data_IF_886138408735
#
_entry.id   IF_886138408735
#
_cell.length_a   1.000
_cell.length_b   1.000
_cell.length_c   1.000
_cell.angle_alpha   90.00
_cell.angle_beta   90.00
_cell.angle_gamma   90.00
#
_symmetry.space_group_name_H-M   'P 1'
#
loop_
_entity.id
_entity.type
_entity.pdbx_description
1 polymer ?
#
# COMPACT_ATOMS: atom_id res chain seq x y z
N UNK A 1 -10.92 -9.03 -0.98
CA UNK A 1 -9.47 -8.22 -0.71
C UNK A 1 -8.45 -8.05 -1.32
N UNK A 2 -7.98 -7.06 -1.70
CA UNK A 2 -6.74 -6.32 -2.70
C UNK A 2 -5.61 -7.43 -2.12
N UNK A 3 -5.34 -7.53 -0.90
CA UNK A 3 -4.51 -7.97 -0.08
C UNK A 3 -4.79 -9.58 0.88
N UNK A 4 -5.49 -10.59 -0.02
CA UNK A 4 -5.52 -11.52 -0.04
C UNK A 4 -4.68 -12.43 0.05
N UNK A 5 -3.75 -12.24 -1.06
CA UNK A 5 -2.59 -13.29 -1.46
C UNK A 5 -1.85 -13.37 -0.30
N UNK A 6 -1.43 -12.51 0.39
CA UNK A 6 -0.22 -12.18 1.09
C UNK A 6 -0.68 -12.94 2.50
N UNK A 7 -1.58 -12.66 3.04
CA UNK A 7 -2.48 -13.85 4.00
C UNK A 7 -2.30 -15.00 3.59
N UNK A 8 -2.82 -15.67 2.52
CA UNK A 8 -2.73 -16.53 2.22
C UNK A 8 -0.78 -17.44 2.14
N UNK A 9 -0.03 -17.03 1.75
CA UNK A 9 1.51 -16.97 1.79
C UNK A 9 1.91 -17.68 3.21
N UNK A 10 1.45 -16.21 3.88
CA UNK A 10 2.07 -16.64 5.25
C UNK A 10 1.53 -17.47 6.04
N UNK A 11 -0.04 -18.28 5.90
CA UNK A 11 -1.16 -19.31 6.19
C UNK A 11 0.15 -20.50 6.01
N UNK A 12 0.42 -20.59 4.40
CA UNK A 12 1.14 -21.97 3.93
C UNK A 12 2.64 -21.72 4.36
N UNK A 13 3.33 -20.83 4.86
CA UNK A 13 4.56 -20.64 5.39
C UNK A 13 4.38 -21.54 6.85
N UNK A 14 3.45 -20.88 7.41
CA UNK A 14 3.03 -22.17 8.67
C UNK A 14 2.99 -23.09 8.46
N UNK A 15 2.65 -24.08 7.85
CA UNK A 15 2.51 -24.77 7.59
C UNK A 15 4.10 -25.79 7.16
N UNK A 16 4.68 -25.33 6.35
CA UNK A 16 6.47 -24.95 5.98
C UNK A 16 7.17 -26.48 7.27
N UNK A 17 7.73 -26.90 6.68
CA UNK A 17 8.72 -27.54 7.68
C UNK A 17 9.90 -26.37 7.90
N UNK A 18 10.40 -25.98 8.77
CA UNK A 18 11.24 -24.61 9.10
C UNK A 18 12.91 -25.40 8.16
N UNK A 19 12.79 -26.64 7.86
CA UNK A 19 13.95 -27.08 7.42
C UNK A 19 14.00 -27.20 6.23
N UNK A 20 12.57 -27.20 5.37
CA UNK A 20 12.73 -26.75 4.21
C UNK A 20 13.30 -25.46 3.32
N UNK A 21 13.50 -25.48 2.66
CA UNK A 21 14.67 -24.86 1.29
C UNK A 21 13.01 -23.51 1.29
N UNK A 22 11.73 -24.00 1.23
CA UNK A 22 10.49 -23.44 1.08
C UNK A 22 10.26 -22.13 1.88
N UNK A 23 11.04 -22.23 3.00
CA UNK A 23 10.48 -21.66 4.35
C UNK A 23 11.73 -19.98 4.12
N UNK A 24 12.91 -20.49 4.02
CA UNK A 24 13.70 -19.70 3.45
C UNK A 24 13.12 -18.88 2.33
N UNK A 25 13.37 -18.91 1.22
CA UNK A 25 12.64 -18.75 -0.10
C UNK A 25 11.12 -17.43 0.29
N UNK A 26 10.28 -17.98 1.11
CA UNK A 26 9.29 -17.27 1.18
C UNK A 26 9.98 -15.59 2.46
N UNK A 27 10.97 -15.89 2.99
CA UNK A 27 11.24 -14.98 3.73
C UNK A 27 12.05 -14.01 2.53
N UNK A 28 12.81 -14.30 1.80
CA UNK A 28 13.30 -13.69 0.74
C UNK A 28 12.58 -12.68 -0.33
N UNK A 29 11.31 -13.61 -0.48
CA UNK A 29 9.99 -12.92 -1.61
C UNK A 29 9.20 -11.79 -0.64
N UNK A 30 9.44 -12.29 0.92
CA UNK A 30 8.65 -10.91 1.39
C UNK A 30 9.53 -9.96 1.75
N UNK A 31 10.74 -10.47 1.91
CA UNK A 31 11.85 -8.72 2.17
C UNK A 31 12.18 -8.55 0.38
N UNK A 32 11.46 -8.44 -0.82
CA UNK A 32 11.84 -7.96 -2.14
C UNK A 32 10.30 -7.28 -1.71
N UNK A 33 9.18 -7.97 -1.63
CA UNK A 33 7.69 -7.25 -1.78
C UNK A 33 8.03 -5.78 -0.80
N UNK A 34 8.63 -6.12 0.62
CA UNK A 34 8.15 -4.54 1.13
C UNK A 34 9.54 -3.19 0.75
N UNK A 35 10.76 -4.10 -0.19
CA UNK A 35 11.24 -3.31 -0.53
C UNK A 35 10.62 -2.76 -1.48
N UNK A 36 10.07 -3.03 -2.46
CA UNK A 36 8.80 -2.22 -3.19
C UNK A 36 7.87 -1.65 -2.92
N UNK A 37 7.51 -1.71 -2.02
CA UNK A 37 6.56 -1.10 -0.98
C UNK A 37 7.08 0.14 -0.41
N UNK A 38 8.25 -0.06 0.01
CA UNK A 38 9.59 0.96 0.68
C UNK A 38 9.26 2.37 -0.47
N UNK A 39 9.84 1.78 -1.45
CA UNK A 39 10.31 2.65 -2.74
C UNK A 39 9.14 2.83 -3.21
N UNK A 40 7.49 2.25 -3.22
CA UNK A 40 6.96 2.99 -3.83
C UNK A 40 6.24 4.35 -3.06
N UNK A 41 5.95 3.50 -1.48
CA UNK A 41 5.89 4.73 -0.43
C UNK A 41 6.30 6.12 -0.36
N UNK A 42 8.00 6.02 -0.26
CA UNK A 42 9.08 7.18 -0.57
C UNK A 42 8.65 7.90 -1.73
N UNK A 43 8.11 7.49 -3.07
CA UNK A 43 7.88 8.00 -4.15
C UNK A 43 6.80 9.03 -4.39
N UNK A 44 5.36 8.26 -3.69
CA UNK A 44 4.16 9.11 -3.48
C UNK A 44 4.42 10.16 -2.38
N UNK A 45 5.68 9.91 -1.53
CA UNK A 45 5.54 10.74 -0.64
C UNK A 45 6.32 12.20 -0.93
N UNK A 46 7.43 11.87 -1.91
CA UNK A 46 7.84 12.73 -3.19
C UNK A 46 7.07 13.69 -3.72
N UNK A 47 6.38 12.97 -4.36
CA UNK A 47 5.39 13.58 -5.65
C UNK A 47 4.50 14.59 -4.83
N UNK A 48 3.97 13.67 -3.85
CA UNK A 48 3.21 14.84 -2.54
C UNK A 48 3.27 16.38 -1.86
N UNK A 49 4.98 16.15 -1.78
CA UNK A 49 5.78 16.97 -1.25
C UNK A 49 5.65 18.11 -2.31
N UNK A 50 6.34 17.56 -3.78
CA UNK A 50 6.39 18.28 -5.17
C UNK A 50 5.15 19.06 -5.19
N UNK A 51 3.81 18.74 -5.25
CA UNK A 51 2.25 18.87 -5.09
C UNK A 51 2.42 20.24 -4.48
N UNK A 52 2.63 20.76 -3.43
CA UNK A 52 2.56 21.24 -2.30
C UNK A 52 3.24 22.39 -2.80
N UNK A 53 4.17 22.43 -4.33
CA UNK A 53 4.77 23.82 -4.41
C UNK A 53 4.03 24.47 -5.78
N UNK A 54 2.60 23.40 -5.90
CA UNK A 54 1.55 23.97 -7.08
C UNK A 54 0.96 25.09 -6.45
N UNK A 55 0.71 26.46 -7.27
CA UNK A 55 0.25 27.61 -6.53
C UNK A 55 -1.32 26.77 -6.60
N UNK A 56 -2.17 26.22 -7.36
CA UNK A 56 -2.93 26.29 -7.31
C UNK A 56 -3.29 25.37 -5.90
N UNK A 57 -2.19 24.59 -5.26
CA UNK A 57 -2.92 23.75 -4.11
C UNK A 57 -3.01 25.12 -2.76
N UNK A 58 -2.28 26.36 -2.87
CA UNK A 58 -2.64 27.47 -1.95
C UNK A 58 -4.22 27.79 -2.20
N UNK A 59 -4.78 27.78 -3.22
CA UNK A 59 -6.06 28.37 -3.46
C UNK A 59 -7.05 27.11 -3.23
N UNK A 60 -6.67 25.92 -2.91
CA UNK A 60 -7.58 24.24 -2.94
C UNK A 60 -8.15 25.11 -1.66
N UNK A 61 -9.75 24.37 -1.54
CA UNK A 61 -10.46 23.90 -0.35
C UNK A 61 -9.74 23.21 0.48
N UNK A 62 -10.01 22.97 2.00
CA UNK A 62 -9.21 22.60 2.94
C UNK A 62 -9.64 20.75 2.62
N UNK A 63 -10.23 20.09 2.02
CA UNK A 63 -10.63 19.11 1.80
C UNK A 63 -9.46 18.64 0.94
N UNK A 64 -9.33 19.41 -0.09
CA UNK A 64 -7.91 18.90 -1.22
C UNK A 64 -6.55 18.92 0.15
N UNK A 65 -6.38 20.01 0.57
CA UNK A 65 -5.04 20.18 1.65
C UNK A 65 -5.14 18.93 2.83
N UNK A 66 -6.19 18.59 3.12
CA UNK A 66 -6.24 18.01 4.46
C UNK A 66 -5.73 16.43 3.84
N UNK A 67 -6.40 15.82 2.30
CA UNK A 67 -6.06 14.92 1.59
C UNK A 67 -4.40 14.50 1.15
N UNK A 68 -4.17 15.52 0.89
CA UNK A 68 -2.19 15.91 0.54
C UNK A 68 -1.68 15.57 1.94
N UNK A 69 -2.47 15.91 2.80
CA UNK A 69 -1.85 15.98 4.50
C UNK A 69 -1.52 14.66 4.97
N UNK A 70 -3.04 13.93 4.74
CA UNK A 70 -2.85 12.45 4.87
C UNK A 70 -2.54 11.67 4.31
N UNK A 71 -2.17 12.02 2.49
CA UNK A 71 -1.14 10.87 2.03
C UNK A 71 0.17 11.05 2.42
N UNK A 72 0.69 12.02 2.62
CA UNK A 72 1.83 11.88 3.25
C UNK A 72 2.18 11.10 4.13
N UNK A 73 1.54 12.01 5.68
CA UNK A 73 1.28 10.85 6.99
C UNK A 73 1.62 9.04 6.64
N UNK A 74 0.58 9.23 6.01
CA UNK A 74 0.27 7.81 5.89
C UNK A 74 1.51 7.18 4.80
N UNK A 75 1.64 7.63 3.72
CA UNK A 75 3.11 6.90 3.33
C UNK A 75 3.94 7.20 3.81
N UNK A 76 4.33 8.16 4.68
CA UNK A 76 5.68 7.76 5.79
C UNK A 76 5.36 6.90 6.71
N UNK A 77 4.31 6.74 7.77
CA UNK A 77 3.91 5.64 7.54
C UNK A 77 4.23 3.80 7.36
N UNK A 78 3.94 4.26 5.94
CA UNK A 78 4.06 3.07 5.60
C UNK A 78 5.37 1.93 4.70
N UNK A 79 6.12 3.48 4.57
CA UNK A 79 7.90 3.13 4.83
C UNK A 79 8.24 2.52 6.27
N UNK A 80 8.04 3.65 7.41
CA UNK A 80 8.40 3.25 8.66
C UNK A 80 7.90 1.66 9.44
N UNK A 81 6.59 1.59 8.66
CA UNK A 81 6.10 0.06 9.05
C UNK A 81 6.98 -0.81 8.43
N UNK A 82 7.25 -0.77 6.90
CA UNK A 82 7.67 -1.95 5.99
C UNK A 82 9.28 -1.84 6.41
N UNK A 83 10.35 -0.84 6.98
CA UNK A 83 11.62 -0.78 7.52
C UNK A 83 11.49 -1.75 8.66
N UNK A 84 10.75 -1.15 9.81
CA UNK A 84 10.87 -2.06 10.93
C UNK A 84 10.18 -3.87 10.54
N UNK A 85 9.07 -4.00 9.59
CA UNK A 85 9.43 -5.33 8.82
C UNK A 85 10.83 -5.83 8.50
N UNK A 86 11.09 -5.49 7.63
CA UNK A 86 13.03 -5.76 6.68
C UNK A 86 13.59 -5.83 7.72
N UNK A 87 13.83 -5.14 8.64
CA UNK A 87 14.75 -5.44 9.70
C UNK A 87 14.74 -6.57 10.87
N UNK A 88 13.25 -6.86 11.13
CA UNK A 88 12.76 -7.91 11.93
C UNK A 88 13.11 -9.02 10.95
N UNK A 89 12.50 -9.11 9.75
CA UNK A 89 12.69 -10.51 9.07
C UNK A 89 14.84 -11.09 8.68
N UNK A 90 14.99 -10.03 8.51
CA UNK A 90 16.51 -9.82 8.15
C UNK A 90 17.08 -10.32 9.51
N UNK A 91 17.09 -9.75 10.63
CA UNK A 91 17.93 -10.56 12.17
C UNK A 91 16.72 -11.98 12.09
N UNK A 92 15.65 -12.54 11.91
CA UNK A 92 15.43 -13.87 11.91
C UNK A 92 16.14 -14.20 10.90
N UNK A 93 16.63 -13.96 9.87
CA UNK A 93 17.52 -14.39 8.63
C UNK A 93 18.91 -14.99 9.30
N UNK A 94 19.51 -14.23 10.44
CA UNK A 94 20.93 -14.38 10.73
C UNK A 94 21.05 -15.70 11.74
N UNK A 95 19.56 -16.46 12.51
CA UNK A 95 20.01 -17.00 13.65
C UNK A 95 19.50 -18.71 12.52
N UNK A 96 20.09 -19.73 12.66
CA UNK A 96 19.88 -20.88 12.10
C UNK A 96 18.60 -21.52 12.58
N UNK A 97 18.26 -21.36 14.06
CA UNK A 97 16.59 -21.28 14.44
C UNK A 97 15.61 -20.17 14.19
N UNK A 98 15.74 -19.54 13.14
CA UNK A 98 15.10 -17.56 13.37
C UNK A 98 13.95 -18.17 12.30
N UNK A 99 14.11 -19.04 11.85
CA UNK A 99 12.74 -19.62 10.41
C UNK A 99 11.49 -20.35 11.61
N UNK A 100 12.24 -20.98 12.19
CA UNK A 100 11.12 -21.72 13.83
C UNK A 100 11.13 -20.49 14.40
N UNK A 101 11.10 -19.78 15.15
CA UNK A 101 11.09 -18.40 15.59
C UNK A 101 9.82 -17.46 14.63
N UNK A 102 10.42 -17.67 13.54
CA UNK A 102 9.47 -16.43 12.54
C UNK A 102 8.26 -17.26 12.42
N UNK A 103 8.04 -19.19 12.31
CA UNK A 103 6.68 -19.55 12.43
C UNK A 103 5.77 -19.08 14.02
N UNK A 104 6.93 -19.57 15.06
CA UNK A 104 6.13 -19.44 16.36
C UNK A 104 5.52 -18.21 16.48
N UNK A 105 6.39 -16.62 16.30
CA UNK A 105 5.41 -15.70 16.42
C UNK A 105 4.12 -15.55 14.99
N UNK A 106 3.94 -15.90 14.14
CA UNK A 106 2.92 -16.11 13.00
C UNK A 106 1.74 -17.08 13.41
N UNK A 107 2.62 -18.50 14.23
CA UNK A 107 1.63 -19.08 15.25
C UNK A 107 0.43 -18.50 16.00
N UNK A 108 0.82 -17.62 16.68
CA UNK A 108 0.36 -16.61 17.69
C UNK A 108 -0.14 -17.62 19.24
N UNK A 109 0.63 -18.15 19.66
CA UNK A 109 0.75 -18.49 21.15
C UNK A 109 0.51 -20.15 20.68
N UNK A 110 0.08 -20.53 21.74
CA UNK A 110 -0.18 -22.06 22.02
C UNK A 110 -1.43 -22.94 21.61
N UNK A 111 -1.74 -22.03 21.14
CA UNK A 111 -2.88 -22.73 19.91
C UNK A 111 -2.69 -22.89 18.65
N UNK A 112 -1.65 -23.05 18.11
CA UNK A 112 -1.16 -23.31 16.79
C UNK A 112 -2.14 -23.05 15.86
N UNK A 113 -3.10 -21.60 15.86
CA UNK A 113 -3.88 -21.35 15.20
C UNK A 113 -2.97 -19.70 14.54
N UNK A 114 -2.88 -19.54 13.38
CA UNK A 114 -2.21 -18.81 12.98
C UNK A 114 -2.88 -16.71 13.61
N UNK A 115 -2.61 -15.78 13.90
CA UNK A 115 -3.21 -14.96 14.45
C UNK A 115 -3.26 -13.87 13.44
N UNK A 116 -4.15 -13.62 13.66
CA UNK A 116 -5.23 -12.63 12.93
C UNK A 116 -4.31 -11.05 13.25
N UNK A 117 -4.09 -10.67 14.22
CA UNK A 117 -3.45 -9.47 14.32
C UNK A 117 -1.87 -9.91 13.75
N UNK A 118 -1.74 -11.06 13.52
CA UNK A 118 -0.24 -11.26 13.30
C UNK A 118 -0.08 -11.14 11.38
N UNK A 119 -1.52 -11.58 10.47
CA UNK A 119 -1.74 -11.21 9.39
C UNK A 119 -1.65 -9.79 9.43
N UNK A 120 -2.74 -9.31 10.05
CA UNK A 120 -2.55 -7.74 9.99
C UNK A 120 -1.54 -6.64 9.98
N UNK A 121 -0.52 -7.05 10.72
CA UNK A 121 0.65 -6.28 11.28
C UNK A 121 1.49 -6.48 9.84
N UNK A 122 1.81 -8.26 8.91
CA UNK A 122 2.14 -8.48 7.92
C UNK A 122 1.96 -7.81 6.46
N UNK A 123 0.66 -6.84 6.47
CA UNK A 123 0.05 -6.06 5.18
C UNK A 123 -0.11 -4.98 5.56
N UNK A 124 0.10 -4.47 6.97
CA UNK A 124 -0.18 -3.00 7.26
C UNK A 124 0.58 -2.09 6.17
N UNK A 125 2.29 -2.52 5.46
CA UNK A 125 2.71 -1.29 5.00
C UNK A 125 2.25 -1.15 3.50
N UNK A 126 1.31 -2.67 2.76
CA UNK A 126 1.27 -2.43 1.86
C UNK A 126 -0.38 -2.18 2.03
N UNK A 127 -1.17 -1.82 3.22
CA UNK A 127 -2.54 -1.65 2.95
C UNK A 127 -2.12 -0.12 3.01
N UNK A 128 -1.71 0.57 4.28
CA UNK A 128 -0.71 1.84 4.11
C UNK A 128 -0.68 2.50 3.05
N UNK A 129 0.10 1.79 2.05
CA UNK A 129 0.37 2.47 0.88
C UNK A 129 -0.61 2.82 -0.20
N UNK A 130 -1.81 1.49 -0.30
CA UNK A 130 -2.70 2.03 -1.29
C UNK A 130 -3.85 2.54 -0.68
N UNK A 131 -3.93 2.96 0.72
CA UNK A 131 -4.60 3.77 0.93
C UNK A 131 -3.79 5.16 0.94
N UNK A 132 -2.76 5.67 1.08
CA UNK A 132 -1.88 6.82 0.51
C UNK A 132 -2.35 7.30 -0.59
N UNK A 133 -2.34 5.93 -1.84
CA UNK A 133 -2.42 6.29 -3.26
C UNK A 133 -3.84 6.38 -3.44
N UNK A 134 -4.92 5.99 -2.94
CA UNK A 134 -6.23 6.24 -2.96
C UNK A 134 -7.14 8.01 -2.50
N UNK A 135 -6.43 8.14 -1.31
CA UNK A 135 -6.11 9.65 -0.75
C UNK A 135 -5.67 10.75 -1.82
N UNK A 136 -4.27 10.09 -2.18
CA UNK A 136 -3.99 11.47 -3.12
C UNK A 136 -4.62 11.70 -4.67
N UNK A 137 -5.32 10.74 -5.32
CA UNK A 137 -6.12 10.27 -6.58
C UNK A 137 -7.25 11.36 -6.11
N UNK A 138 -7.81 11.19 -4.60
CA UNK A 138 -9.07 11.40 -4.07
C UNK A 138 -8.52 13.30 -4.03
N UNK A 139 -7.55 13.44 -3.70
CA UNK A 139 -6.61 15.33 -3.33
C UNK A 139 -6.77 15.65 -4.32
N UNK A 140 -6.25 14.84 -5.48
CA UNK A 140 -5.97 15.61 -6.87
C UNK A 140 -7.04 15.80 -7.60
N UNK A 141 -8.10 15.05 -7.44
CA UNK A 141 -9.99 14.75 -8.09
C UNK A 141 -10.40 16.76 -7.23
N UNK A 142 -10.33 16.15 -5.81
CA UNK A 142 -11.17 17.54 -5.62
C UNK A 142 -10.57 18.87 -6.06
N UNK A 143 -9.08 19.36 -5.69
CA UNK A 143 -7.69 20.36 -6.55
C UNK A 143 -8.97 20.47 -7.98
N UNK A 144 -8.91 19.50 -8.73
CA UNK A 144 -9.29 19.64 -10.61
C UNK A 144 -10.91 20.41 -10.09
N UNK A 145 -11.82 19.58 -9.74
CA UNK A 145 -13.08 20.02 -9.54
C UNK A 145 -12.96 21.39 -9.24
N UNK A 146 -12.59 21.48 -7.76
CA UNK A 146 -12.49 22.93 -7.04
C UNK A 146 -12.41 23.96 -8.60
N UNK A 147 -11.73 23.88 -9.17
CA UNK A 147 -10.99 25.15 -10.11
C UNK A 147 -11.80 24.81 -11.14
N UNK A 148 -12.63 24.00 -11.72
CA UNK A 148 -13.65 23.66 -12.65
C UNK A 148 -14.87 24.37 -12.14
N UNK A 149 -15.01 24.78 -10.78
CA UNK A 149 -16.32 24.73 -10.20
C UNK A 149 -16.36 26.44 -10.28
N UNK A 150 -15.01 26.99 -10.19
CA UNK A 150 -14.72 28.41 -10.26
C UNK A 150 -15.20 28.80 -11.83
N UNK A 151 -15.20 27.87 -12.54
CA UNK A 151 -14.93 28.72 -14.05
C UNK A 151 -16.51 28.56 -14.54
N UNK A 152 -17.02 29.89 -15.34
CA UNK A 152 -17.97 30.61 -15.47
C UNK A 152 -18.77 29.51 -16.88
N UNK A 153 -18.00 29.13 -17.55
CA UNK A 153 -18.26 28.38 -18.78
C UNK A 153 -17.21 27.25 -18.87
N UNK A 154 -17.91 26.21 -19.66
CA UNK A 154 -17.10 25.21 -20.25
C UNK A 154 -15.71 25.40 -20.80
N UNK A 155 -15.19 26.00 -20.04
CA UNK A 155 -13.58 26.13 -20.31
C UNK A 155 -12.52 25.45 -20.15
N UNK A 156 -11.49 25.46 -20.59
CA UNK A 156 -10.33 24.72 -20.36
C UNK A 156 -9.84 23.87 -19.23
N UNK A 157 -10.25 24.56 -18.14
CA UNK A 157 -10.84 23.76 -16.61
C UNK A 157 -11.31 22.75 -16.05
N UNK A 158 -12.73 23.13 -17.04
CA UNK A 158 -13.85 22.09 -17.14
C UNK A 158 -13.37 20.45 -17.87
N UNK A 159 -12.75 20.96 -18.74
CA UNK A 159 -12.68 19.23 -20.12
C UNK A 159 -11.34 18.88 -19.42
N UNK A 160 -10.37 19.29 -18.68
CA UNK A 160 -9.57 19.10 -17.76
C UNK A 160 -9.70 18.36 -17.13
N UNK A 161 -11.32 18.47 -15.93
CA UNK A 161 -11.69 18.01 -14.93
C UNK A 161 -12.25 16.82 -15.56
N UNK A 162 -12.67 16.82 -16.60
CA UNK A 162 -13.40 15.93 -17.25
C UNK A 162 -12.66 14.65 -17.60
N UNK A 163 -11.61 14.94 -18.24
CA UNK A 163 -10.34 13.94 -18.89
C UNK A 163 -9.73 13.18 -17.73
N UNK A 164 -9.43 13.78 -16.78
CA UNK A 164 -8.87 13.60 -15.85
C UNK A 164 -9.65 12.77 -15.14
N UNK A 165 -10.96 13.09 -14.56
CA UNK A 165 -11.91 12.07 -13.85
C UNK A 165 -11.95 10.64 -14.39
N UNK A 166 -12.09 10.99 -16.06
CA UNK A 166 -12.06 9.75 -16.99
C UNK A 166 -10.96 8.95 -17.09
N UNK A 167 -9.50 9.07 -16.92
CA UNK A 167 -8.90 8.69 -16.74
C UNK A 167 -8.26 8.04 -15.30
N UNK A 168 -8.85 8.82 -14.31
CA UNK A 168 -8.80 8.19 -12.93
C UNK A 168 -9.97 7.37 -12.69
N UNK A 169 -10.87 7.17 -13.59
CA UNK A 169 -11.92 5.99 -13.60
C UNK A 169 -11.60 5.22 -13.94
N UNK A 170 -11.01 5.05 -15.04
CA UNK A 170 -10.30 4.17 -16.49
C UNK A 170 -8.93 3.51 -15.23
N UNK A 171 -8.38 4.42 -14.11
CA UNK A 171 -7.23 3.71 -13.77
C UNK A 171 -8.04 2.87 -12.68
N UNK A 172 -9.02 3.49 -11.77
CA UNK A 172 -9.42 2.76 -10.93
C UNK A 172 -10.74 1.66 -11.62
N UNK A 173 -10.89 1.43 -12.47
CA UNK A 173 -11.36 0.02 -13.06
C UNK A 173 -10.62 -1.23 -13.40
N UNK A 174 -8.82 -0.27 -14.24
CA UNK A 174 -8.00 -1.71 -14.31
C UNK A 174 -7.79 -2.19 -13.14
N UNK A 175 -6.98 -0.99 -12.27
CA UNK A 175 -7.46 -1.78 -10.64
C UNK A 175 -8.07 -2.84 -10.29
N UNK A 176 -9.32 -2.70 -10.13
CA UNK A 176 -9.87 -3.23 -9.80
C UNK A 176 -10.78 -4.79 -10.89
N UNK A 177 -10.09 -4.76 -12.30
CA UNK A 177 -10.33 -5.93 -12.99
C UNK A 177 -8.77 -6.58 -12.70
N UNK A 178 -7.49 -5.69 -12.76
CA UNK A 178 -6.75 -6.34 -12.35
C UNK A 178 -6.62 -6.97 -10.85
N UNK A 179 -7.15 -6.85 -10.15
CA UNK A 179 -7.46 -7.60 -8.90
C UNK A 179 -8.04 -8.42 -8.90
N UNK A 180 -9.17 -8.45 -9.73
CA UNK A 180 -10.38 -9.58 -9.38
C UNK A 180 -9.88 -10.84 -10.59
N UNK A 181 -8.98 -10.39 -11.67
CA UNK A 181 -8.51 -11.44 -12.97
C UNK A 181 -7.56 -12.06 -11.99
N UNK A 182 -6.31 -11.89 -11.55
CA UNK A 182 -5.77 -12.26 -10.30
C UNK A 182 -6.05 -13.45 -9.37
N UNK A 183 -7.47 -12.64 -9.03
CA UNK A 183 -8.08 -13.51 -7.94
C UNK A 183 -8.73 -14.78 -8.37
N UNK A 184 -9.03 -14.40 -9.44
CA UNK A 184 -10.18 -15.78 -10.18
C UNK A 184 -9.47 -16.87 -10.51
N UNK A 185 -8.03 -16.41 -11.23
CA UNK A 185 -6.71 -17.66 -11.45
C UNK A 185 -6.50 -18.40 -10.35
N UNK A 186 -6.52 -17.62 -8.97
CA UNK A 186 -6.36 -18.48 -8.16
C UNK A 186 -7.22 -19.25 -6.70
N UNK A 187 -8.57 -19.17 -7.01
CA UNK A 187 -9.50 -20.07 -6.81
C UNK A 187 -10.00 -21.28 -7.50
#
# INVERSE_FOLDING_TARGET
MPWSPSSFSARQFVKIDPAHQNATQWRVDKLQELSVVNVTAALIASVVSGAFSWPMVDEAPWTAKASFYSTLFISLSAVAAGAQQSIALDRYGQHPEGIRQLQELLRGGSSGSVSWLQLYVWQLPIMLLNISIVLFLVGILILIWARAAHSAAWDDDMKIAFVASLAGLAGLVNYVIGATALYWRYS
#
